data_IF_587986170430
#
_entry.id   IF_587986170430
#
_cell.length_a   1.000
_cell.length_b   1.000
_cell.length_c   1.000
_cell.angle_alpha   90.00
_cell.angle_beta   90.00
_cell.angle_gamma   90.00
#
_symmetry.space_group_name_H-M   'P 1'
#
loop_
_entity.id
_entity.type
_entity.pdbx_description
1 polymer ?
#
# COMPACT_ATOMS: atom_id res chain seq x y z
N UNK A 1 -25.49 7.39 -4.76
CA UNK A 1 -24.72 7.97 -5.27
C UNK A 1 -25.26 8.54 -6.29
N UNK A 2 -25.15 9.66 -6.59
CA UNK A 2 -25.99 9.93 -7.92
C UNK A 2 -25.28 9.52 -9.28
N UNK A 3 -25.83 9.65 -10.26
CA UNK A 3 -25.66 9.10 -11.67
C UNK A 3 -23.95 9.95 -12.04
N UNK A 4 -23.84 11.20 -11.91
CA UNK A 4 -22.94 12.00 -12.17
C UNK A 4 -21.26 11.19 -11.55
N UNK A 5 -21.81 11.08 -10.45
CA UNK A 5 -20.69 10.40 -9.14
C UNK A 5 -19.81 8.99 -10.01
N UNK A 6 -21.00 8.15 -10.40
CA UNK A 6 -20.69 6.78 -10.89
C UNK A 6 -19.77 7.12 -12.11
N UNK A 7 -20.56 8.15 -13.08
CA UNK A 7 -20.18 8.16 -14.45
C UNK A 7 -18.37 8.64 -14.28
N UNK A 8 -18.02 9.62 -13.39
CA UNK A 8 -16.49 10.07 -12.82
C UNK A 8 -16.05 9.39 -12.04
N UNK A 9 -16.45 8.72 -11.73
CA UNK A 9 -15.60 6.99 -11.10
C UNK A 9 -15.19 5.77 -12.21
N UNK A 10 -16.24 5.74 -13.02
CA UNK A 10 -15.88 5.05 -14.09
C UNK A 10 -14.68 5.82 -15.25
N UNK A 11 -14.82 6.96 -15.40
CA UNK A 11 -13.75 7.72 -15.92
C UNK A 11 -12.44 7.63 -15.55
N UNK A 12 -12.39 7.69 -14.09
CA UNK A 12 -11.17 7.71 -13.15
C UNK A 12 -10.20 6.31 -13.40
N UNK A 13 -11.64 5.19 -13.04
CA UNK A 13 -11.31 3.53 -13.71
C UNK A 13 -10.35 3.78 -15.04
N UNK A 14 -11.48 4.21 -16.19
CA UNK A 14 -11.12 3.54 -17.50
C UNK A 14 -9.56 4.47 -17.79
N UNK A 15 -9.53 5.48 -17.22
CA UNK A 15 -8.31 6.82 -17.22
C UNK A 15 -6.98 6.19 -16.58
N UNK A 16 -6.92 5.49 -15.82
CA UNK A 16 -6.22 5.32 -14.92
C UNK A 16 -6.09 3.77 -15.22
N UNK A 17 -6.53 3.10 -15.49
CA UNK A 17 -6.02 1.05 -15.63
C UNK A 17 -5.67 0.86 -17.70
N UNK A 18 -6.99 1.52 -18.29
CA UNK A 18 -6.57 1.87 -19.99
C UNK A 18 -5.47 2.05 -20.07
N UNK A 19 -5.19 3.39 -19.91
CA UNK A 19 -3.81 3.82 -20.73
C UNK A 19 -2.67 3.66 -19.98
N UNK A 20 -2.32 1.96 -19.53
CA UNK A 20 -1.09 1.83 -19.34
C UNK A 20 0.08 2.68 -18.45
N UNK A 21 -1.21 3.11 -17.35
CA UNK A 21 -0.44 3.91 -16.15
C UNK A 21 0.08 3.12 -15.41
N UNK A 22 -0.57 1.91 -14.84
CA UNK A 22 -0.23 0.96 -14.13
C UNK A 22 0.97 0.09 -14.13
N UNK A 23 1.56 -0.36 -15.67
CA UNK A 23 2.88 -0.80 -15.92
C UNK A 23 2.54 -2.18 -16.39
N UNK A 24 1.52 -2.62 -16.18
CA UNK A 24 0.93 -4.25 -16.25
C UNK A 24 -0.23 -4.65 -17.05
N UNK A 25 -0.48 -5.87 -17.03
CA UNK A 25 -1.80 -6.39 -17.50
C UNK A 25 -2.60 -6.79 -16.49
N UNK A 26 -3.64 -6.21 -16.06
CA UNK A 26 -3.93 -6.42 -14.85
C UNK A 26 -4.61 -7.85 -14.65
N UNK A 27 -5.04 -8.67 -15.50
CA UNK A 27 -5.28 -10.02 -16.35
C UNK A 27 -4.01 -11.07 -15.46
N UNK A 28 -2.62 -10.09 -15.49
CA UNK A 28 -2.01 -11.22 -14.99
C UNK A 28 -2.23 -11.45 -13.37
N UNK A 29 -2.92 -11.44 -12.44
CA UNK A 29 -2.70 -10.87 -11.51
C UNK A 29 -4.26 -12.03 -11.26
N UNK A 30 -5.32 -12.21 -12.18
CA UNK A 30 -6.27 -13.07 -12.42
C UNK A 30 -5.76 -14.52 -12.33
N UNK A 31 -4.70 -14.21 -13.33
CA UNK A 31 -3.65 -15.80 -13.69
C UNK A 31 -3.10 -16.44 -12.32
N UNK A 32 -2.56 -15.59 -11.38
CA UNK A 32 -2.01 -15.70 -10.32
C UNK A 32 -3.03 -16.54 -9.25
N UNK A 33 -4.16 -16.47 -9.28
CA UNK A 33 -5.14 -16.96 -7.78
C UNK A 33 -5.44 -18.46 -8.95
N UNK A 34 -4.78 -18.74 -10.24
CA UNK A 34 -5.53 -20.20 -10.46
C UNK A 34 -4.60 -21.25 -9.62
N UNK A 35 -5.23 -22.27 -8.76
CA UNK A 35 -4.74 -23.39 -8.62
C UNK A 35 -3.52 -24.28 -9.00
N UNK A 36 -3.84 -24.34 -10.23
CA UNK A 36 -3.60 -25.57 -10.77
C UNK A 36 -2.58 -24.88 -12.34
N UNK A 37 -2.10 -23.62 -11.94
CA UNK A 37 -1.26 -23.01 -12.88
C UNK A 37 -0.22 -23.56 -12.93
N UNK A 38 0.72 -24.56 -13.94
CA UNK A 38 1.87 -24.92 -14.53
C UNK A 38 3.10 -23.55 -14.13
N UNK A 39 4.48 -24.69 -13.96
CA UNK A 39 5.88 -23.40 -14.47
C UNK A 39 5.96 -22.74 -15.26
N UNK A 40 5.19 -23.34 -16.64
CA UNK A 40 5.14 -22.54 -17.66
C UNK A 40 4.52 -21.34 -17.90
N UNK A 41 3.40 -21.44 -17.52
CA UNK A 41 2.52 -20.56 -17.34
C UNK A 41 2.55 -19.17 -16.31
N UNK A 42 3.10 -19.42 -15.41
CA UNK A 42 3.87 -18.78 -14.44
C UNK A 42 5.02 -18.01 -15.35
N UNK A 43 5.43 -18.48 -15.82
CA UNK A 43 6.53 -17.67 -16.47
C UNK A 43 6.18 -16.78 -17.40
N UNK A 44 5.35 -17.65 -18.46
CA UNK A 44 4.14 -16.41 -19.39
C UNK A 44 4.15 -15.34 -18.59
N UNK A 45 3.62 -15.50 -17.49
CA UNK A 45 3.39 -13.81 -16.89
C UNK A 45 4.11 -12.82 -17.30
N UNK A 46 5.90 -12.53 -17.56
CA UNK A 46 6.63 -12.12 -17.37
C UNK A 46 6.04 -11.05 -18.66
N UNK A 47 5.05 -11.21 -19.61
CA UNK A 47 5.01 -10.54 -20.88
C UNK A 47 4.28 -9.35 -20.43
N UNK A 48 3.12 -10.08 -19.55
CA UNK A 48 1.92 -9.08 -18.88
C UNK A 48 2.70 -8.29 -17.81
N UNK A 49 3.51 -8.78 -16.92
CA UNK A 49 4.01 -7.85 -15.71
C UNK A 49 5.14 -6.84 -16.55
N UNK A 50 5.57 -6.93 -17.49
CA UNK A 50 7.01 -5.93 -18.03
C UNK A 50 8.41 -5.89 -16.87
N UNK A 51 9.29 -5.59 -18.03
CA UNK A 51 10.62 -5.76 -17.10
C UNK A 51 10.81 -5.20 -15.97
N UNK A 52 10.21 -4.19 -15.73
CA UNK A 52 10.71 -3.31 -14.58
C UNK A 52 9.77 -3.83 -13.17
N UNK A 53 8.63 -4.02 -13.12
CA UNK A 53 7.52 -5.47 -11.92
C UNK A 53 8.32 -6.70 -11.92
N UNK A 54 9.15 -7.18 -13.11
CA UNK A 54 9.67 -8.56 -12.97
C UNK A 54 11.21 -8.06 -11.89
N UNK A 55 11.90 -7.30 -12.56
CA UNK A 55 12.99 -7.30 -11.68
C UNK A 55 12.98 -6.45 -10.29
N UNK A 56 12.07 -5.96 -9.50
CA UNK A 56 11.54 -5.29 -8.75
C UNK A 56 11.00 -6.70 -7.77
N UNK A 57 10.22 -7.61 -8.79
CA UNK A 57 9.97 -8.90 -7.74
C UNK A 57 11.12 -9.69 -7.65
N UNK A 58 12.28 -9.62 -8.32
CA UNK A 58 13.36 -10.42 -8.31
C UNK A 58 13.69 -10.11 -7.08
N UNK A 59 14.15 -8.92 -7.18
CA UNK A 59 15.12 -8.08 -6.00
C UNK A 59 14.39 -8.61 -4.46
N UNK A 60 12.93 -8.46 -4.77
CA UNK A 60 12.24 -8.71 -3.17
C UNK A 60 12.57 -10.19 -2.75
N UNK A 61 12.18 -11.02 -3.49
CA UNK A 61 12.84 -12.29 -3.26
C UNK A 61 13.76 -12.86 -3.18
N UNK A 62 14.60 -12.43 -3.46
CA UNK A 62 16.55 -12.50 -3.34
C UNK A 62 16.88 -11.58 -1.97
N UNK A 63 16.35 -10.36 -1.64
CA UNK A 63 16.33 -9.77 -0.13
C UNK A 63 15.72 -10.47 0.49
N UNK A 64 14.87 -11.10 0.61
CA UNK A 64 13.86 -11.70 1.33
C UNK A 64 14.70 -13.14 2.19
N UNK A 65 16.09 -14.08 1.16
CA UNK A 65 16.68 -14.62 1.27
C UNK A 65 17.64 -14.59 1.82
N UNK A 66 18.18 -13.31 2.48
CA UNK A 66 19.24 -13.28 3.28
C UNK A 66 19.10 -13.43 5.04
N UNK A 67 17.68 -14.04 4.86
CA UNK A 67 17.38 -14.84 6.28
C UNK A 67 17.61 -16.25 6.24
N UNK A 68 17.65 -16.85 5.08
CA UNK A 68 17.50 -17.61 5.00
C UNK A 68 19.01 -18.80 3.75
N UNK A 69 20.14 -19.36 4.65
CA UNK A 69 21.60 -19.37 3.93
C UNK A 69 21.45 -21.24 3.12
N UNK A 70 20.15 -21.67 3.33
CA UNK A 70 19.89 -22.92 2.53
C UNK A 70 18.97 -22.84 1.02
N UNK A 71 18.84 -21.57 0.79
CA UNK A 71 18.40 -21.97 -0.53
C UNK A 71 19.31 -20.48 -1.65
N UNK A 72 19.61 -20.68 -2.72
CA UNK A 72 20.62 -20.00 -3.54
C UNK A 72 19.41 -19.11 -4.35
N UNK A 73 19.96 -17.98 -4.98
CA UNK A 73 19.06 -16.92 -5.75
C UNK A 73 17.95 -17.42 -6.78
N UNK A 74 16.65 -16.79 -6.61
CA UNK A 74 15.87 -17.23 -7.35
C UNK A 74 16.13 -16.64 -8.93
N UNK A 75 16.27 -17.56 -9.87
CA UNK A 75 16.59 -17.30 -11.27
C UNK A 75 15.07 -17.42 -12.47
N UNK A 76 14.04 -18.05 -12.05
CA UNK A 76 12.42 -18.09 -13.01
C UNK A 76 11.73 -17.64 -11.87
N UNK A 77 10.58 -17.04 -12.84
CA UNK A 77 9.52 -16.34 -12.15
C UNK A 77 8.80 -17.10 -11.37
N UNK A 78 8.68 -18.50 -11.64
CA UNK A 78 7.72 -19.49 -10.33
C UNK A 78 8.22 -19.78 -9.03
N UNK A 79 9.73 -19.65 -9.49
CA UNK A 79 10.94 -19.74 -7.77
C UNK A 79 10.10 -18.09 -7.14
N UNK A 80 10.35 -16.90 -7.39
CA UNK A 80 9.81 -16.03 -6.84
C UNK A 80 8.26 -15.85 -6.22
N UNK A 81 7.35 -16.68 -7.14
CA UNK A 81 5.84 -16.86 -6.88
C UNK A 81 5.94 -18.27 -5.32
N UNK A 82 6.79 -19.12 -5.76
CA UNK A 82 7.20 -19.80 -4.60
C UNK A 82 7.68 -19.42 -3.40
N UNK A 83 8.31 -18.38 -3.22
CA UNK A 83 9.32 -18.01 -2.29
C UNK A 83 8.56 -16.98 -1.37
N UNK A 84 7.42 -16.04 -2.07
CA UNK A 84 6.60 -14.86 -1.41
C UNK A 84 5.45 -15.77 -1.45
N UNK A 85 5.01 -16.70 -2.18
CA UNK A 85 3.45 -16.98 -2.13
C UNK A 85 2.54 -16.34 -3.11
N UNK A 86 1.98 -16.57 -3.32
CA UNK A 86 0.85 -15.95 -4.72
C UNK A 86 0.36 -14.11 -3.92
N UNK A 87 -0.28 -14.69 -2.91
CA UNK A 87 -0.91 -13.39 -2.16
C UNK A 87 0.08 -12.23 -2.16
N UNK A 88 1.19 -12.85 -1.30
CA UNK A 88 2.47 -11.67 -1.57
C UNK A 88 2.83 -11.15 -2.77
N UNK A 89 3.02 -11.46 -3.77
CA UNK A 89 3.36 -11.72 -5.05
C UNK A 89 2.41 -10.47 -5.49
N UNK A 90 1.15 -10.31 -5.57
CA UNK A 90 0.12 -9.90 -5.87
C UNK A 90 0.28 -8.70 -5.39
N UNK A 91 0.57 -8.35 -4.02
CA UNK A 91 0.12 -7.19 -3.71
C UNK A 91 1.65 -6.34 -4.01
N UNK A 92 2.88 -7.43 -3.65
CA UNK A 92 4.15 -6.56 -4.49
C UNK A 92 4.19 -5.96 -5.95
N UNK A 93 3.17 -6.62 -6.60
CA UNK A 93 2.69 -5.90 -7.92
C UNK A 93 1.92 -4.91 -7.96
N UNK A 94 1.00 -4.47 -7.02
CA UNK A 94 0.22 -3.84 -6.88
C UNK A 94 0.82 -2.55 -5.98
N UNK A 95 1.79 -2.89 -5.16
CA UNK A 95 2.97 -1.72 -4.45
C UNK A 95 3.31 -1.06 -5.70
N UNK A 96 3.98 -1.84 -6.68
CA UNK A 96 4.94 -1.19 -7.83
C UNK A 96 4.11 -0.22 -8.40
N UNK A 97 2.83 -0.78 -9.12
CA UNK A 97 1.81 0.25 -9.79
C UNK A 97 1.39 1.16 -9.07
N UNK A 98 1.10 1.24 -7.68
CA UNK A 98 1.11 2.12 -6.86
C UNK A 98 1.95 3.48 -7.07
N UNK A 99 2.93 2.83 -6.47
CA UNK A 99 4.47 3.62 -6.75
C UNK A 99 4.73 4.27 -8.13
N UNK A 100 4.24 3.79 -9.25
CA UNK A 100 4.61 3.87 -10.49
C UNK A 100 3.47 5.13 -10.83
N UNK A 101 2.38 5.52 -10.49
CA UNK A 101 1.19 5.50 -11.01
C UNK A 101 1.09 7.56 -9.95
N UNK A 102 2.33 7.41 -8.74
CA UNK A 102 2.58 8.43 -7.89
C UNK A 102 3.73 9.30 -8.36
N UNK A 103 4.53 8.74 -9.42
CA UNK A 103 5.65 8.94 -9.57
C UNK A 103 5.89 10.15 -9.87
N UNK A 104 5.50 11.10 -10.30
CA UNK A 104 5.14 12.53 -10.79
C UNK A 104 3.95 13.34 -9.76
N UNK A 105 3.10 12.96 -9.18
CA UNK A 105 2.36 13.42 -8.02
C UNK A 105 3.02 13.26 -6.98
N UNK A 106 3.42 14.66 -6.16
CA UNK A 106 3.82 14.99 -5.05
C UNK A 106 2.43 14.64 -3.83
N UNK A 107 1.13 14.86 -3.69
CA UNK A 107 0.21 14.77 -3.43
C UNK A 107 -0.20 13.16 -2.96
N UNK A 108 -0.36 12.75 -4.09
CA UNK A 108 -0.34 11.50 -4.01
C UNK A 108 0.89 10.47 -3.74
N UNK A 109 2.13 10.89 -3.80
CA UNK A 109 2.93 10.21 -3.42
C UNK A 109 3.32 10.46 -1.54
N UNK A 110 2.43 11.13 -0.94
CA UNK A 110 1.97 11.33 0.52
C UNK A 110 0.96 10.53 0.87
N UNK A 111 0.17 10.28 0.07
CA UNK A 111 -1.20 9.52 0.87
C UNK A 111 -0.26 7.61 0.49
N UNK A 112 0.29 7.40 -0.79
CA UNK A 112 0.85 6.64 -1.05
C UNK A 112 1.80 5.90 0.45
N UNK A 113 3.07 6.73 0.22
CA UNK A 113 3.87 7.05 2.01
C UNK A 113 2.74 6.64 3.38
N UNK A 114 1.97 7.71 3.64
CA UNK A 114 0.49 6.88 4.68
C UNK A 114 0.39 6.03 4.79
N UNK A 115 -0.04 5.63 3.48
CA UNK A 115 -0.36 3.57 3.63
C UNK A 115 0.49 2.58 3.87
N UNK A 116 1.37 2.98 3.24
CA UNK A 116 2.55 2.24 3.46
C UNK A 116 3.05 2.29 5.19
N UNK A 117 3.25 3.56 5.66
CA UNK A 117 3.51 3.52 7.21
C UNK A 117 2.42 2.86 7.65
N UNK A 118 0.96 2.88 7.30
CA UNK A 118 -0.09 2.41 8.00
C UNK A 118 0.09 0.59 8.25
N UNK A 119 0.83 0.13 6.59
CA UNK A 119 0.61 -1.04 6.34
C UNK A 119 2.22 -2.03 7.34
N UNK A 120 3.18 -0.65 7.62
CA UNK A 120 4.07 -1.30 8.30
C UNK A 120 3.51 -1.38 10.03
N UNK A 121 3.00 -0.22 10.82
CA UNK A 121 2.40 -0.42 12.11
C UNK A 121 1.36 -1.23 12.18
N UNK A 122 0.36 -1.08 11.45
CA UNK A 122 -0.45 -2.62 11.05
C UNK A 122 0.30 -3.98 11.04
N UNK A 123 1.11 -4.59 10.41
CA UNK A 123 1.72 -5.72 11.03
C UNK A 123 2.34 -5.77 12.11
N UNK A 124 3.28 -4.47 12.54
CA UNK A 124 3.28 -5.07 13.96
C UNK A 124 2.36 -4.47 15.08
N UNK A 125 1.37 -3.82 15.11
CA UNK A 125 0.36 -4.34 15.91
C UNK A 125 -0.50 -5.58 16.46
N UNK A 126 -0.51 -6.22 15.06
CA UNK A 126 -1.24 -7.47 14.50
C UNK A 126 -0.30 -8.10 15.37
N UNK A 127 1.05 -8.46 15.32
CA UNK A 127 1.77 -8.95 16.15
C UNK A 127 1.77 -9.04 17.22
N UNK A 128 1.88 -7.79 17.85
CA UNK A 128 2.01 -7.38 19.11
C UNK A 128 0.70 -7.61 19.88
N UNK A 129 -0.24 -7.93 19.13
CA UNK A 129 -1.74 -8.23 20.24
C UNK A 129 -1.61 -9.92 19.98
N UNK A 130 -0.47 -10.94 19.49
CA UNK A 130 -0.43 -11.65 19.14
C UNK A 130 -1.21 -12.89 18.42
N UNK A 131 -1.61 -11.93 16.97
CA UNK A 131 -2.02 -12.71 16.29
C UNK A 131 -0.89 -13.56 15.12
N UNK A 132 -1.38 -14.46 14.35
CA UNK A 132 -0.66 -15.23 13.51
C UNK A 132 0.51 -14.33 12.74
N UNK A 133 1.23 -14.63 11.98
CA UNK A 133 2.17 -14.26 10.72
C UNK A 133 1.03 -14.13 9.70
N UNK A 134 0.14 -14.49 9.74
CA UNK A 134 -0.58 -14.91 8.14
C UNK A 134 -1.75 -13.45 8.47
N UNK A 135 -2.44 -13.67 9.51
CA UNK A 135 -3.24 -12.83 9.73
C UNK A 135 -2.79 -11.18 9.72
N UNK A 136 -0.89 -11.32 10.57
CA UNK A 136 -0.50 -9.66 10.80
C UNK A 136 -0.45 -9.61 9.05
N UNK A 137 0.06 -10.58 7.76
CA UNK A 137 0.11 -10.21 6.43
C UNK A 137 -0.98 -9.57 5.69
N UNK A 138 -2.39 -10.43 6.34
CA UNK A 138 -3.57 -9.60 6.12
C UNK A 138 -4.25 -8.56 6.46
N UNK A 139 -3.55 -7.48 7.57
CA UNK A 139 -3.68 -6.43 7.85
C UNK A 139 -2.77 -5.37 7.29
N UNK A 140 -1.76 -5.78 7.09
CA UNK A 140 -0.24 -5.60 6.45
C UNK A 140 -1.16 -4.62 4.67
N UNK A 141 -1.97 -5.95 4.20
CA UNK A 141 -1.92 -5.69 3.08
C UNK A 141 -3.84 -4.52 3.29
N UNK A 142 -4.46 -5.05 3.73
CA UNK A 142 -5.41 -3.84 4.00
C UNK A 142 -5.20 -2.64 4.38
N UNK A 143 -4.33 -2.23 5.20
CA UNK A 143 -4.03 -0.94 5.38
C UNK A 143 -3.13 -0.14 3.90
N UNK A 144 -2.42 -0.78 3.10
CA UNK A 144 -1.47 -0.45 2.58
C UNK A 144 -2.87 -0.15 1.31
N UNK A 145 -4.06 -1.12 1.11
CA UNK A 145 -4.72 -1.04 -0.36
C UNK A 145 -5.95 0.10 0.46
N UNK A 146 -6.56 0.23 1.57
CA UNK A 146 -6.89 0.71 1.62
C UNK A 146 -7.01 2.61 1.44
N UNK A 147 -6.14 3.10 1.07
CA UNK A 147 -6.37 4.10 0.94
C UNK A 147 -5.54 4.58 -1.03
N UNK A 148 -5.95 2.98 -1.88
CA UNK A 148 -6.07 3.07 -3.36
C UNK A 148 -7.13 4.30 -4.19
N UNK A 149 -7.91 3.92 -3.74
CA UNK A 149 -9.24 5.04 -4.41
C UNK A 149 -8.70 6.37 -4.19
N UNK A 150 -8.56 6.86 -2.84
CA UNK A 150 -8.06 8.36 -2.66
C UNK A 150 -6.82 8.68 -3.37
N UNK A 151 -5.37 7.96 -3.67
CA UNK A 151 -4.57 8.16 -4.88
C UNK A 151 -5.06 7.84 -6.05
N UNK A 152 -5.92 7.19 -6.31
CA UNK A 152 -6.11 7.13 -7.67
C UNK A 152 -7.14 8.92 -8.12
N UNK A 153 -7.81 9.03 -6.97
CA UNK A 153 -8.79 10.36 -7.27
C UNK A 153 -8.26 11.22 -7.73
N UNK A 154 -6.96 11.79 -6.47
CA UNK A 154 -6.18 12.61 -6.14
C UNK A 154 -5.00 12.75 -7.64
N UNK A 155 -4.36 11.51 -8.07
CA UNK A 155 -3.39 11.66 -9.47
C UNK A 155 -4.96 12.02 -10.75
N UNK A 156 -5.83 11.17 -10.61
CA UNK A 156 -6.91 11.95 -11.50
C UNK A 156 -7.12 13.06 -11.79
N UNK A 157 -7.23 14.22 -10.40
CA UNK A 157 -7.92 15.21 -10.31
C UNK A 157 -6.47 16.50 -10.75
N UNK A 158 -5.28 15.64 -10.62
CA UNK A 158 -4.35 16.54 -10.47
C UNK A 158 -3.51 16.73 -11.86
N UNK A 159 -4.06 15.47 -12.94
CA UNK A 159 -3.35 14.95 -14.23
C UNK A 159 -4.11 14.94 -15.48
N UNK A 160 -5.36 14.61 -15.10
CA UNK A 160 -6.27 13.91 -16.27
C UNK A 160 -7.28 14.73 -16.22
N UNK A 161 -7.86 15.53 -14.81
CA UNK A 161 -8.87 15.67 -15.18
C UNK A 161 -9.36 17.02 -16.00
N UNK A 162 -9.93 16.70 -17.34
CA UNK A 162 -10.28 18.03 -18.00
C UNK A 162 -11.44 18.36 -18.13
N UNK A 163 -11.84 19.51 -17.73
CA UNK A 163 -13.13 20.72 -18.14
C UNK A 163 -14.16 19.76 -16.34
N UNK A 164 -14.98 20.92 -16.43
CA UNK A 164 -15.83 20.73 -15.30
C UNK A 164 -15.01 21.56 -14.00
N UNK A 165 -16.09 21.50 -12.80
CA UNK A 165 -15.42 21.69 -11.35
C UNK A 165 -15.02 20.87 -11.06
N UNK A 166 -13.37 21.45 -10.53
CA UNK A 166 -11.88 20.56 -10.45
C UNK A 166 -12.63 19.55 -8.41
N UNK A 167 -12.57 18.62 -8.97
CA UNK A 167 -12.76 17.08 -7.66
C UNK A 167 -12.16 18.05 -6.40
N UNK A 168 -13.32 18.40 -5.91
CA UNK A 168 -13.04 18.44 -4.05
C UNK A 168 -12.59 17.65 -3.57
N UNK A 169 -11.62 18.08 -2.52
CA UNK A 169 -11.41 17.12 -1.17
C UNK A 169 -12.55 16.21 -0.16
N UNK A 170 -13.90 16.84 -0.33
CA UNK A 170 -14.78 16.61 0.13
C UNK A 170 -15.26 15.16 -0.40
N UNK A 171 -15.35 15.87 -1.88
CA UNK A 171 -15.66 14.79 -3.04
C UNK A 171 -14.91 13.34 -2.67
N UNK A 172 -13.29 13.59 -2.22
CA UNK A 172 -12.77 12.24 -2.37
C UNK A 172 -12.86 11.63 -1.48
N UNK A 173 -12.95 12.57 -0.08
CA UNK A 173 -13.01 11.60 1.14
C UNK A 173 -14.85 10.95 1.31
N UNK A 174 -15.51 11.68 0.66
CA UNK A 174 -16.69 10.75 0.39
C UNK A 174 -16.76 8.94 -0.10
N UNK A 175 -15.91 9.43 -1.50
CA UNK A 175 -16.44 8.57 -2.56
C UNK A 175 -14.75 7.37 -2.92
N UNK A 176 -13.56 7.61 -1.91
CA UNK A 176 -12.64 7.08 -2.05
C UNK A 176 -12.70 5.39 -2.21
N UNK A 177 -13.44 5.40 -0.57
CA UNK A 177 -13.95 3.99 -0.80
C UNK A 177 -14.45 3.09 -1.52
N UNK A 178 -15.40 3.95 -2.29
CA UNK A 178 -16.47 3.36 -3.19
C UNK A 178 -15.12 2.59 -4.14
N UNK A 179 -14.06 3.73 -4.55
CA UNK A 179 -13.24 3.26 -5.17
C UNK A 179 -12.73 2.19 -5.11
N UNK A 180 -12.11 2.51 -3.86
CA UNK A 180 -11.47 1.12 -3.01
C UNK A 180 -12.02 -0.05 -3.39
N UNK A 181 -13.03 -0.17 -3.17
CA UNK A 181 -13.87 -1.44 -3.68
C UNK A 181 -13.77 -2.42 -4.70
N UNK A 182 -14.41 -1.16 -5.60
CA UNK A 182 -14.18 -1.40 -7.09
C UNK A 182 -12.88 -2.14 -7.68
N UNK A 183 -11.30 -1.48 -7.15
CA UNK A 183 -10.29 -2.01 -7.41
C UNK A 183 -10.29 -2.95 -7.21
N UNK A 184 -10.13 -3.53 -6.06
CA UNK A 184 -10.17 -4.70 -4.99
C UNK A 184 -10.90 -6.03 -5.94
N UNK A 185 -12.66 -5.88 -6.43
CA UNK A 185 -13.09 -6.20 -7.77
C UNK A 185 -12.42 -6.88 -8.65
N UNK A 186 -11.85 -5.64 -9.04
CA UNK A 186 -11.10 -5.65 -10.75
C UNK A 186 -9.88 -6.42 -10.63
N UNK A 187 -9.21 -6.18 -9.29
CA UNK A 187 -7.96 -7.18 -9.63
C UNK A 187 -7.96 -8.12 -8.62
N UNK A 188 -9.08 -8.69 -8.43
CA UNK A 188 -9.53 -10.08 -7.73
C UNK A 188 -8.50 -10.05 -6.48
N UNK A 189 -8.61 -9.17 -5.92
CA UNK A 189 -8.06 -9.12 -4.34
C UNK A 189 -8.47 -10.02 -3.28
N UNK A 190 -8.31 -10.65 -2.07
CA UNK A 190 -8.51 -11.07 -1.32
C UNK A 190 -10.00 -10.85 -1.00
N UNK A 191 -10.94 -11.56 -0.70
CA UNK A 191 -12.02 -10.93 -0.34
C UNK A 191 -12.37 -10.76 0.81
N UNK A 192 -11.71 -10.84 2.04
CA UNK A 192 -11.06 -10.25 3.54
C UNK A 192 -11.30 -8.58 3.34
N UNK A 193 -10.34 -8.41 1.99
CA UNK A 193 -9.92 -7.33 1.97
C UNK A 193 -11.53 -5.85 2.20
N UNK A 194 -12.29 -5.78 1.60
CA UNK A 194 -13.65 -5.09 1.86
C UNK A 194 -14.16 -5.28 3.15
N UNK A 195 -14.02 -6.21 3.88
CA UNK A 195 -14.51 -6.53 5.31
C UNK A 195 -13.51 -5.68 5.95
N UNK A 196 -12.05 -5.98 6.17
CA UNK A 196 -11.74 -5.17 7.12
C UNK A 196 -11.26 -3.54 6.76
N UNK A 197 -11.35 -3.43 5.44
CA UNK A 197 -11.71 -1.81 5.04
C UNK A 197 -12.62 -0.84 5.07
N UNK A 198 -13.67 -1.91 4.87
CA UNK A 198 -15.08 -0.82 5.33
C UNK A 198 -15.48 -0.56 6.02
N UNK A 199 -15.20 -1.87 7.02
CA UNK A 199 -14.96 -1.22 9.00
C UNK A 199 -13.79 -0.03 9.43
N UNK A 200 -13.31 0.34 8.74
CA UNK A 200 -12.52 2.02 9.33
C UNK A 200 -13.42 3.21 9.57
N UNK A 201 -14.83 2.97 8.93
CA UNK A 201 -15.76 3.91 9.27
C UNK A 201 -17.02 3.21 10.44
N UNK A 202 -16.52 2.31 11.47
CA UNK A 202 -16.92 2.49 12.58
C UNK A 202 -16.22 3.29 13.69
N UNK A 203 -17.59 3.78 14.32
CA UNK A 203 -16.10 4.45 15.17
C UNK A 203 -15.12 4.20 16.46
N UNK A 204 -14.66 4.61 16.45
CA UNK A 204 -13.54 4.61 17.24
C UNK A 204 -13.56 3.59 18.64
N UNK A 205 -15.22 4.40 19.23
CA UNK A 205 -15.71 3.16 20.52
C UNK A 205 -15.76 1.82 20.46
N UNK A 206 -16.38 1.76 19.21
CA UNK A 206 -16.22 -0.24 19.09
C UNK A 206 -15.55 -0.92 18.49
N UNK A 207 -13.98 -0.57 18.33
CA UNK A 207 -12.80 -1.10 18.31
C UNK A 207 -12.73 -2.43 19.10
N UNK A 208 -12.68 -3.46 18.48
CA UNK A 208 -12.39 -4.74 18.98
C UNK A 208 -11.13 -5.16 18.67
N UNK A 209 -10.39 -6.11 19.30
CA UNK A 209 -9.31 -6.45 18.96
C UNK A 209 -9.52 -7.79 18.04
N UNK A 210 -9.89 -7.09 16.81
CA UNK A 210 -10.54 -8.01 15.64
C UNK A 210 -8.97 -7.75 14.82
N UNK A 211 -9.04 -8.10 13.33
CA UNK A 211 -7.82 -7.97 12.15
C UNK A 211 -8.78 -6.47 11.89
N UNK A 212 -9.83 -6.55 11.58
CA UNK A 212 -10.21 -4.72 11.07
C UNK A 212 -10.15 -3.59 11.94
N UNK A 213 -10.29 -4.17 13.42
CA UNK A 213 -10.13 -2.75 14.38
C UNK A 213 -8.49 -2.52 14.40
N UNK A 214 -7.56 -3.48 14.04
CA UNK A 214 -6.58 -3.32 13.94
C UNK A 214 -6.15 -2.34 12.61
N UNK A 215 -6.29 -2.98 11.74
CA UNK A 215 -6.42 -2.01 10.40
C UNK A 215 -6.99 -0.54 11.22
N UNK A 216 -8.29 -0.13 11.74
CA UNK A 216 -8.36 1.25 11.68
C UNK A 216 -7.23 1.49 12.53
N UNK A 217 -6.94 0.87 13.83
CA UNK A 217 -5.65 2.02 15.14
C UNK A 217 -4.53 2.06 13.67
N UNK A 218 -4.29 1.21 12.82
CA UNK A 218 -2.76 1.35 12.48
C UNK A 218 -3.13 2.61 11.43
N UNK A 219 -3.99 2.80 10.72
CA UNK A 219 -4.56 3.85 10.20
C UNK A 219 -4.58 5.76 11.29
N UNK A 220 -5.58 5.18 11.87
CA UNK A 220 -5.68 6.10 12.89
C UNK A 220 -4.18 6.84 13.41
N UNK A 221 -3.57 6.03 14.10
CA UNK A 221 -2.23 6.22 14.43
C UNK A 221 -1.26 6.76 13.97
N UNK A 222 -1.03 6.50 12.43
CA UNK A 222 -0.35 7.23 11.37
C UNK A 222 -1.20 8.56 11.01
N UNK A 223 -2.06 8.99 11.14
CA UNK A 223 -2.77 9.98 10.87
C UNK A 223 -2.24 10.98 11.90
N UNK A 224 -2.42 10.28 13.15
CA UNK A 224 -2.65 11.13 14.43
C UNK A 224 -0.38 11.22 14.46
N UNK A 225 -0.08 10.60 14.22
CA UNK A 225 1.59 10.39 14.57
C UNK A 225 2.32 11.20 13.63
N UNK A 226 1.67 11.23 12.65
CA UNK A 226 2.79 11.95 10.92
C UNK A 226 1.78 13.21 11.07
N UNK A 227 2.83 14.48 10.92
CA UNK A 227 2.29 15.48 10.46
C UNK A 227 3.32 15.52 8.95
N UNK A 228 2.23 16.08 8.05
CA UNK A 228 2.63 16.35 7.11
C UNK A 228 3.25 17.73 6.75
N UNK A 229 4.96 18.16 6.69
CA UNK A 229 5.79 19.06 5.81
C UNK A 229 5.71 19.37 4.78
N UNK A 230 5.18 20.35 4.22
CA UNK A 230 5.45 20.36 2.67
C UNK A 230 5.13 18.80 2.00
N UNK A 231 6.12 18.46 1.35
CA UNK A 231 5.93 17.13 0.57
C UNK A 231 6.59 15.84 1.70
N UNK A 232 6.69 16.30 2.93
CA UNK A 232 7.05 15.19 3.60
C UNK A 232 6.84 14.77 4.60
N UNK A 233 6.25 13.65 4.86
CA UNK A 233 5.72 13.14 6.96
C UNK A 233 6.89 13.66 7.55
N UNK A 234 6.32 13.72 8.83
CA UNK A 234 7.56 14.33 10.26
C UNK A 234 7.03 13.45 10.39
N UNK A 235 7.61 12.55 11.71
CA UNK A 235 7.63 11.65 12.85
C UNK A 235 8.20 12.62 13.66
N UNK A 236 7.70 11.78 15.01
CA UNK A 236 8.51 12.30 16.06
C UNK A 236 9.06 10.97 16.60
N UNK A 237 10.28 10.62 17.25
CA UNK A 237 10.44 9.38 17.69
C UNK A 237 9.54 8.94 18.80
N UNK A 238 9.38 9.78 19.53
CA UNK A 238 8.50 9.54 21.07
C UNK A 238 7.47 8.95 20.57
N UNK A 239 6.93 9.48 19.79
CA UNK A 239 4.84 9.18 19.60
C UNK A 239 5.24 7.10 18.73
N UNK A 240 6.06 6.46 18.93
CA UNK A 240 6.50 5.39 18.77
C UNK A 240 7.04 4.75 18.85
N UNK A 241 6.92 5.05 20.48
CA UNK A 241 7.38 3.82 21.47
C UNK A 241 6.60 2.91 22.01
N UNK A 242 5.95 1.93 21.23
CA UNK A 242 4.69 1.09 22.24
C UNK A 242 5.32 0.22 23.09
N UNK A 243 6.90 0.29 23.16
CA UNK A 243 7.71 -0.24 24.40
C UNK A 243 9.09 -0.03 24.71
N UNK A 244 8.84 0.53 25.81
CA UNK A 244 10.88 1.22 26.16
C UNK A 244 11.69 -0.13 26.20
N UNK A 245 11.37 -1.57 26.37
CA UNK A 245 12.71 -2.38 26.52
C UNK A 245 13.38 -3.13 25.89
N UNK A 246 12.86 -3.37 24.48
CA UNK A 246 13.72 -4.73 23.63
C UNK A 246 12.84 -4.29 21.96
N UNK A 247 12.39 -3.35 21.62
CA UNK A 247 12.17 -3.48 19.92
C UNK A 247 13.17 -2.39 19.70
N UNK A 248 13.49 -2.95 18.17
CA UNK A 248 13.70 -1.27 17.17
C UNK A 248 12.65 -0.53 17.63
N UNK A 249 13.00 0.87 17.53
CA UNK A 249 11.61 1.95 17.86
C UNK A 249 10.58 1.75 16.59
N UNK A 250 9.65 1.68 16.74
CA UNK A 250 8.54 2.04 15.51
C UNK A 250 9.03 2.19 14.88
N UNK A 251 9.63 3.83 14.74
CA UNK A 251 10.45 4.63 13.94
C UNK A 251 11.58 4.54 13.12
N UNK A 252 12.31 3.59 13.73
CA UNK A 252 13.16 2.97 13.33
C UNK A 252 12.82 1.59 11.92
N UNK A 253 12.08 1.12 12.57
CA UNK A 253 11.45 0.28 11.87
C UNK A 253 10.69 0.47 10.41
N UNK A 254 9.99 1.84 10.47
CA UNK A 254 9.19 2.38 9.33
C UNK A 254 10.25 3.02 8.30
N UNK A 255 11.71 3.74 8.81
CA UNK A 255 12.37 4.47 8.54
C UNK A 255 13.56 3.50 7.67
N UNK A 256 13.69 1.95 8.04
CA UNK A 256 14.03 0.78 7.58
C UNK A 256 13.24 0.25 6.24
N UNK A 257 11.93 0.34 6.48
CA UNK A 257 11.03 0.19 5.63
C UNK A 257 10.85 1.27 3.96
N UNK A 258 10.59 2.18 5.06
CA UNK A 258 10.79 3.54 3.94
C UNK A 258 12.09 3.57 3.00
N UNK A 259 13.35 3.58 3.31
CA UNK A 259 14.57 2.84 2.68
C UNK A 259 14.56 1.58 1.71
N UNK A 260 14.08 0.83 2.34
CA UNK A 260 13.70 -0.04 1.19
C UNK A 260 13.16 -0.40 0.23
N UNK A 261 11.64 0.25 0.26
CA UNK A 261 10.84 0.84 -0.74
C UNK A 261 10.96 2.06 -1.66
N UNK A 262 12.35 2.62 -1.73
CA UNK A 262 12.42 4.01 -2.18
C UNK A 262 11.98 5.31 -1.73
N UNK A 263 11.05 5.43 -0.49
CA UNK A 263 10.84 6.47 0.03
C UNK A 263 11.14 6.91 0.97
N UNK A 264 12.61 6.76 1.16
CA UNK A 264 13.21 8.08 2.16
C UNK A 264 12.98 9.52 2.11
N UNK A 265 12.91 9.90 0.85
CA UNK A 265 12.56 11.10 0.94
C UNK A 265 11.24 12.09 1.24
N UNK A 266 10.44 10.89 1.33
CA UNK A 266 9.15 11.25 1.92
C UNK A 266 9.16 11.02 3.64
N UNK A 267 9.80 10.74 3.96
CA UNK A 267 9.84 10.56 5.41
C UNK A 267 11.07 11.48 6.47
N UNK A 268 11.00 12.36 7.16
CA UNK A 268 11.36 13.02 8.35
C UNK A 268 11.35 12.17 9.57
N UNK A 269 12.38 11.55 9.92
CA UNK A 269 12.57 11.19 11.81
C UNK A 269 12.82 12.59 12.42
N UNK A 270 12.34 12.97 13.19
CA UNK A 270 12.76 13.39 14.41
C UNK A 270 12.99 13.32 15.25
N UNK A 271 14.43 13.25 16.28
CA UNK A 271 14.52 12.93 17.86
C UNK A 271 13.54 14.23 18.37
N UNK A 272 13.62 13.94 19.60
CA UNK A 272 12.49 14.34 20.65
C UNK A 272 12.31 15.78 20.65
N UNK A 273 13.97 16.35 20.80
CA UNK A 273 14.46 17.28 21.11
C UNK A 273 14.55 18.07 20.25
N UNK A 274 14.62 17.72 18.46
CA UNK A 274 14.71 18.66 17.72
C UNK A 274 13.38 19.57 17.19
N UNK A 275 13.61 20.65 17.03
CA UNK A 275 12.84 21.17 16.33
C UNK A 275 12.86 21.51 15.06
N UNK A 276 11.21 21.30 14.52
CA UNK A 276 11.02 21.35 12.42
C UNK A 276 11.57 22.57 12.20
N UNK A 277 12.67 22.78 11.83
CA UNK A 277 13.21 24.19 11.25
C UNK A 277 12.73 24.23 10.04
N UNK A 278 11.68 25.66 9.91
CA UNK A 278 10.99 25.41 8.51
C UNK A 278 11.22 26.17 7.71
N UNK A 279 12.28 26.56 7.67
CA UNK A 279 13.24 27.22 6.82
C UNK A 279 14.35 26.16 5.56
N UNK A 280 13.75 25.00 6.02
CA UNK A 280 14.61 23.67 4.95
C UNK A 280 13.89 23.02 3.78
N UNK A 281 12.82 24.28 3.52
CA UNK A 281 11.59 23.82 2.58
C UNK A 281 12.36 24.68 1.40
#
# INVERSE_FOLDING_TARGET
>A
MNSDTLDLIEDIERTLFENSLIGFNPAVLAVLDNVEIGQKEIEDLKVGLGPDVFDYLFNIANSAYHGSVKLGPVKYFFEVVNRLGTQYTKTQILLFAMNRITRNDREAKIIFAKNFAASVVGRFMARSFGFSHESARKVELACLISGIGELMMTVYRNHYQRGGPVMSDEFIENNHLYLTGRVIRRYTLPEYLPEMIMNNYLSLDQLTIALPGVVRMAIAFVDWSFQKLGNRMVIRSSHMSLDNRYSPSLAALIADKFTSAGLSDYLIVLADTEQVNVNIL
#
